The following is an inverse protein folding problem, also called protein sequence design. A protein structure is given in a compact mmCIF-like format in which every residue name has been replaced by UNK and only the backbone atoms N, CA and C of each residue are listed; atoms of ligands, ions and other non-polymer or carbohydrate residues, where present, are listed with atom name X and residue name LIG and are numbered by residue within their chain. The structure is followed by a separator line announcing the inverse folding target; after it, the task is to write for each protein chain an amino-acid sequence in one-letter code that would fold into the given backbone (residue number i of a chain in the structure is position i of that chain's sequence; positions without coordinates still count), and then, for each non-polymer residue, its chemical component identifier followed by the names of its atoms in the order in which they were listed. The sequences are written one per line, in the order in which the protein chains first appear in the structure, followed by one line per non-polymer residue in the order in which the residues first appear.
data_IF_446314980737
#
_entry.id   IF_446314980737
#
_cell.length_a   1.000
_cell.length_b   1.000
_cell.length_c   1.000
_cell.angle_alpha   90.00
_cell.angle_beta   90.00
_cell.angle_gamma   90.00
#
_symmetry.space_group_name_H-M   'P 1'
#
loop_
_entity.id
_entity.type
_entity.pdbx_description
1 polymer ?
#
# COMPACT_ATOMS: atom_id res chain seq x y z
N UNK A 1 -14.28 3.08 -3.98
CA UNK A 1 -15.50 3.87 -4.69
C UNK A 1 -15.11 5.45 -4.22
N UNK A 2 -15.81 6.16 -5.04
CA UNK A 2 -15.79 7.70 -4.79
C UNK A 2 -16.96 8.02 -5.15
N UNK A 3 -17.10 9.36 -4.17
CA UNK A 3 -18.96 9.73 -4.02
C UNK A 3 -19.07 11.40 -3.48
N UNK A 4 -17.59 11.81 -3.33
CA UNK A 4 -17.62 12.95 -2.35
C UNK A 4 -18.24 14.30 -3.60
N UNK A 5 -19.02 14.93 -2.97
CA UNK A 5 -19.59 15.78 -3.71
C UNK A 5 -20.61 16.18 -4.60
N UNK A 6 -21.00 16.80 -5.39
CA UNK A 6 -22.14 16.37 -6.22
C UNK A 6 -21.52 16.69 -7.93
N UNK A 7 -22.59 16.35 -8.76
CA UNK A 7 -22.47 16.92 -10.17
C UNK A 7 -23.12 17.29 -10.60
N UNK A 8 -22.83 18.20 -11.88
CA UNK A 8 -23.90 19.12 -12.82
C UNK A 8 -23.48 18.85 -13.92
N UNK A 9 -24.59 18.82 -15.17
CA UNK A 9 -24.13 18.06 -15.93
C UNK A 9 -24.89 19.30 -16.88
N UNK A 10 -24.44 19.33 -18.85
CA UNK A 10 -25.25 20.15 -19.70
C UNK A 10 -25.63 19.36 -20.42
N UNK A 11 -27.07 19.73 -20.96
CA UNK A 11 -27.41 18.36 -22.02
C UNK A 11 -26.71 18.55 -23.69
N UNK A 12 -26.15 17.61 -24.02
CA UNK A 12 -25.29 17.29 -25.56
C UNK A 12 -24.23 17.54 -24.88
N UNK A 13 -24.06 17.72 -24.10
CA UNK A 13 -22.16 18.03 -23.39
C UNK A 13 -21.55 16.55 -22.68
N UNK A 14 -20.85 16.20 -23.22
CA UNK A 14 -19.42 15.49 -22.07
C UNK A 14 -18.95 15.91 -21.06
N UNK A 15 -18.68 17.27 -21.21
CA UNK A 15 -18.27 17.91 -19.79
C UNK A 15 -19.46 18.08 -18.78
N UNK A 16 -18.72 17.84 -17.40
CA UNK A 16 -19.68 17.84 -16.29
C UNK A 16 -18.43 18.70 -15.16
N UNK A 17 -19.10 19.67 -14.04
CA UNK A 17 -18.57 20.20 -13.12
C UNK A 17 -18.90 19.67 -11.68
N UNK A 18 -18.50 19.08 -10.81
CA UNK A 18 -18.14 19.04 -9.49
C UNK A 18 -18.34 20.55 -8.73
N UNK A 19 -18.84 19.68 -7.82
CA UNK A 19 -19.20 20.89 -6.53
C UNK A 19 -18.76 20.11 -5.33
N UNK A 20 -18.06 20.66 -4.26
CA UNK A 20 -17.19 19.52 -3.24
C UNK A 20 -16.42 18.25 -3.82
N UNK A 21 -16.30 18.52 -4.98
CA UNK A 21 -15.13 17.24 -5.44
C UNK A 21 -13.74 17.69 -5.46
N UNK A 22 -12.64 16.37 -5.40
CA UNK A 22 -11.50 16.30 -5.30
C UNK A 22 -11.34 15.55 -6.31
N UNK A 23 -11.11 15.58 -7.93
CA UNK A 23 -11.11 14.73 -8.69
C UNK A 23 -9.61 14.41 -9.00
N UNK A 24 -8.74 15.33 -8.89
CA UNK A 24 -7.33 15.60 -9.14
C UNK A 24 -6.20 15.53 -8.17
N UNK A 25 -6.97 15.43 -7.09
CA UNK A 25 -6.42 15.10 -5.79
C UNK A 25 -5.63 13.79 -5.78
N UNK A 26 -4.27 13.51 -5.46
CA UNK A 26 -3.31 12.24 -5.58
C UNK A 26 -3.77 11.24 -4.60
N UNK A 27 -4.86 11.93 -3.44
CA UNK A 27 -5.64 10.50 -2.53
C UNK A 27 -6.46 10.02 -2.86
N UNK A 28 -7.41 10.70 -4.18
CA UNK A 28 -8.64 9.96 -4.97
C UNK A 28 -8.86 8.51 -5.59
N UNK A 29 -7.40 8.43 -5.81
CA UNK A 29 -7.28 7.42 -6.88
C UNK A 29 -8.53 7.50 -8.40
N UNK A 30 -8.34 8.20 -8.48
CA UNK A 30 -9.48 8.41 -10.06
C UNK A 30 -8.47 8.71 -11.14
N UNK A 31 -8.57 8.19 -12.04
CA UNK A 31 -8.22 8.06 -13.26
C UNK A 31 -8.97 7.96 -14.44
N UNK A 32 -8.45 8.33 -15.46
CA UNK A 32 -8.85 7.76 -16.69
C UNK A 32 -9.71 7.03 -17.36
N UNK A 33 -10.64 6.37 -17.49
CA UNK A 33 -10.93 5.19 -18.14
C UNK A 33 -11.80 4.57 -17.25
N UNK A 34 -12.12 5.44 -15.61
CA UNK A 34 -13.16 5.00 -15.27
C UNK A 34 -14.16 5.05 -15.06
N UNK A 35 -15.18 4.34 -14.88
CA UNK A 35 -16.71 4.14 -14.63
C UNK A 35 -17.61 5.01 -14.22
N UNK A 36 -18.27 6.34 -14.40
CA UNK A 36 -18.83 6.87 -14.04
C UNK A 36 -20.54 6.86 -13.77
N UNK A 37 -20.97 6.73 -12.70
CA UNK A 37 -22.41 6.36 -12.46
C UNK A 37 -23.03 7.77 -11.87
N UNK A 38 -24.26 8.37 -12.35
CA UNK A 38 -24.58 9.44 -12.21
C UNK A 38 -26.23 9.45 -12.19
N UNK A 39 -26.67 10.07 -10.63
CA UNK A 39 -28.40 9.16 -10.26
C UNK A 39 -29.39 10.52 -11.58
N UNK A 40 -30.15 10.40 -12.32
CA UNK A 40 -31.02 11.02 -12.71
C UNK A 40 -32.43 10.45 -12.57
N UNK A 41 -32.96 10.60 -11.60
CA UNK A 41 -34.51 10.68 -11.19
C UNK A 41 -34.28 9.07 -10.60
N UNK A 42 -34.87 7.95 -11.40
CA UNK A 42 -35.17 6.69 -11.52
C UNK A 42 -34.14 6.02 -11.84
N UNK A 43 -33.47 6.38 -12.57
CA UNK A 43 -32.09 6.19 -13.91
C UNK A 43 -31.07 6.43 -13.66
N UNK A 44 -29.85 5.52 -14.17
CA UNK A 44 -28.51 5.94 -13.49
C UNK A 44 -28.01 6.06 -15.28
N UNK A 45 -27.25 7.44 -15.22
CA UNK A 45 -26.02 8.21 -15.98
C UNK A 45 -25.31 7.02 -15.82
N UNK A 46 -24.89 6.17 -17.21
CA UNK A 46 -23.57 5.25 -16.68
C UNK A 46 -22.49 5.82 -18.31
N UNK A 47 -21.18 6.03 -17.43
CA UNK A 47 -20.02 6.75 -18.66
C UNK A 47 -18.57 6.36 -18.01
N UNK A 48 -17.64 6.70 -19.01
CA UNK A 48 -16.54 6.55 -18.50
C UNK A 48 -15.63 7.64 -18.73
N UNK A 49 -14.79 8.44 -17.55
CA UNK A 49 -13.94 9.43 -17.47
C UNK A 49 -13.00 9.17 -18.93
N UNK A 50 -12.64 10.48 -19.86
CA UNK A 50 -12.42 10.71 -20.82
C UNK A 50 -10.95 11.57 -20.53
N UNK A 51 -11.35 12.40 -19.25
CA UNK A 51 -9.91 13.38 -19.30
C UNK A 51 -10.16 14.22 -18.00
N UNK A 52 -9.89 14.66 -16.68
CA UNK A 52 -9.64 15.11 -15.50
C UNK A 52 -8.77 16.44 -15.55
N UNK A 53 -9.72 17.47 -16.09
CA UNK A 53 -9.05 18.76 -15.84
C UNK A 53 -8.73 19.31 -14.77
N UNK A 54 -9.41 19.49 -13.65
CA UNK A 54 -9.52 19.81 -12.39
C UNK A 54 -9.62 19.07 -10.42
N UNK A 55 -10.47 19.38 -9.98
CA UNK A 55 -10.60 18.93 -8.92
C UNK A 55 -12.20 19.10 -9.09
N UNK A 56 -12.94 19.77 -9.93
CA UNK A 56 -14.03 20.07 -9.96
C UNK A 56 -14.37 20.38 -11.79
N UNK A 57 -13.57 19.55 -12.63
CA UNK A 57 -14.18 19.57 -14.10
C UNK A 57 -13.81 17.99 -14.38
N UNK A 58 -14.32 17.90 -15.30
CA UNK A 58 -13.82 16.33 -15.97
C UNK A 58 -14.47 15.93 -17.35
N UNK A 59 -14.35 15.70 -18.15
CA UNK A 59 -14.71 15.60 -19.73
C UNK A 59 -15.39 13.91 -19.78
N UNK A 60 -16.36 13.52 -19.97
CA UNK A 60 -17.11 11.53 -20.47
C UNK A 60 -16.62 11.53 -21.41
N UNK A 61 -16.46 10.42 -21.64
CA UNK A 61 -16.49 9.85 -23.23
C UNK A 61 -17.56 10.19 -23.98
N UNK A 62 -18.39 10.25 -23.78
CA UNK A 62 -19.75 10.58 -24.57
C UNK A 62 -20.33 11.56 -23.92
N UNK A 63 -21.27 12.67 -24.48
CA UNK A 63 -22.28 13.49 -24.08
C UNK A 63 -23.73 12.80 -23.32
N UNK A 64 -23.55 13.45 -22.31
CA UNK A 64 -24.98 13.43 -21.73
C UNK A 64 -25.96 14.04 -22.36
N UNK A 65 -27.43 13.29 -22.33
CA UNK A 65 -28.42 13.36 -22.80
C UNK A 65 -29.54 14.40 -21.80
N UNK A 66 -29.13 14.21 -20.74
CA UNK A 66 -30.01 15.47 -20.06
C UNK A 66 -29.30 16.09 -19.22
N UNK A 67 -29.43 17.45 -18.23
CA UNK A 67 -29.07 18.30 -17.98
C UNK A 67 -29.42 18.12 -16.17
N UNK A 68 -28.50 17.97 -15.53
CA UNK A 68 -28.60 17.64 -14.43
C UNK A 68 -28.02 18.33 -13.14
N UNK A 69 -28.28 18.81 -12.39
CA UNK A 69 -27.96 20.30 -11.46
C UNK A 69 -27.84 19.13 -9.93
N UNK A 70 -26.91 19.24 -9.27
CA UNK A 70 -26.04 18.94 -7.88
C UNK A 70 -26.68 17.22 -7.86
N UNK A 71 -26.43 16.68 -8.67
CA UNK A 71 -26.83 15.25 -8.60
C UNK A 71 -25.61 14.27 -7.59
N UNK A 72 -26.29 13.77 -7.66
CA UNK A 72 -25.52 12.45 -6.85
C UNK A 72 -24.41 11.66 -7.68
N UNK A 73 -23.59 10.96 -7.65
CA UNK A 73 -22.87 9.94 -8.20
C UNK A 73 -21.80 9.10 -7.45
N UNK A 74 -20.99 8.40 -8.20
CA UNK A 74 -20.44 7.21 -8.10
C UNK A 74 -18.84 7.13 -8.85
N UNK A 75 -18.03 7.16 -8.74
CA UNK A 75 -17.11 6.66 -9.67
C UNK A 75 -16.25 5.43 -8.88
N UNK A 76 -16.29 4.52 -10.13
CA UNK A 76 -15.77 3.33 -9.31
C UNK A 76 -14.38 3.14 -9.59
N UNK A 77 -13.69 3.78 -8.63
CA UNK A 77 -11.69 3.48 -8.19
C UNK A 77 -11.35 2.32 -8.19
N UNK A 78 -12.21 1.13 -8.21
CA UNK A 78 -11.08 -0.17 -8.55
C UNK A 78 -12.60 -1.30 -8.91
N UNK A 79 -12.16 -1.65 -9.62
CA UNK A 79 -12.95 -3.05 -10.62
C UNK A 79 -12.19 -4.40 -10.56
N UNK A 80 -12.82 -4.98 -9.96
CA UNK A 80 -12.48 -6.51 -9.28
C UNK A 80 -12.51 -7.06 -10.48
N UNK A 81 -11.11 -7.76 -10.32
CA UNK A 81 -10.70 -8.55 -11.62
C UNK A 81 -10.59 -7.65 -12.91
N UNK A 82 -9.71 -6.18 -12.84
CA UNK A 82 -9.45 -5.98 -14.26
C UNK A 82 -7.88 -5.34 -13.91
N UNK A 83 -6.88 -5.06 -14.99
CA UNK A 83 -5.73 -4.49 -14.89
C UNK A 83 -5.79 -3.74 -13.78
N UNK A 84 -5.97 -2.85 -13.64
CA UNK A 84 -5.88 -2.01 -12.66
C UNK A 84 -6.04 -2.38 -10.98
N UNK A 85 -6.35 -3.70 -11.15
CA UNK A 85 -6.33 -4.64 -9.45
C UNK A 85 -5.40 -5.99 -9.77
N UNK A 86 -5.18 -5.82 -10.63
CA UNK A 86 -3.50 -6.56 -10.94
C UNK A 86 -2.57 -5.39 -10.96
N UNK A 87 -2.55 -4.61 -11.54
CA UNK A 87 -1.21 -3.67 -11.11
C UNK A 87 -1.62 -3.32 -9.88
N UNK A 88 -2.57 -2.41 -8.91
CA UNK A 88 -2.52 -2.38 -7.71
C UNK A 88 -1.90 -3.04 -6.34
N UNK A 89 -2.41 -4.73 -6.84
CA UNK A 89 -1.40 -5.91 -6.37
C UNK A 89 -0.27 -6.28 -6.60
N UNK A 90 0.18 -5.80 -7.52
CA UNK A 90 1.46 -6.15 -8.23
C UNK A 90 2.25 -4.91 -7.70
N UNK A 91 1.84 -3.50 -7.68
CA UNK A 91 2.25 -2.59 -6.69
C UNK A 91 2.13 -2.93 -5.37
N UNK A 92 1.45 -3.36 -4.69
CA UNK A 92 1.28 -3.72 -3.53
C UNK A 92 2.56 -5.35 -3.01
N UNK A 93 2.51 -5.51 -3.27
CA UNK A 93 3.90 -6.80 -3.52
C UNK A 93 5.00 -6.18 -3.70
N UNK A 94 5.01 -5.02 -4.99
CA UNK A 94 6.58 -4.46 -4.85
C UNK A 94 6.78 -3.45 -3.94
N UNK A 95 5.63 -2.71 -3.41
CA UNK A 95 6.17 -1.94 -1.91
C UNK A 95 6.62 -3.02 -0.84
N UNK A 96 5.75 -3.88 -0.53
CA UNK A 96 6.05 -5.44 0.65
C UNK A 96 7.58 -5.65 0.37
N UNK A 97 7.96 -5.61 -1.58
CA UNK A 97 9.21 -6.61 -1.16
C UNK A 97 10.73 -5.27 -0.85
N UNK A 98 10.20 -4.37 -1.58
CA UNK A 98 10.97 -2.98 -1.26
C UNK A 98 11.00 -2.47 0.40
N UNK A 99 9.84 -3.01 1.04
CA UNK A 99 10.33 -2.80 2.67
C UNK A 99 11.15 -3.83 3.51
N UNK A 100 10.56 -5.11 2.91
CA UNK A 100 11.91 -6.54 3.44
C UNK A 100 13.05 -6.24 2.91
N UNK A 101 13.45 -5.60 1.90
CA UNK A 101 14.46 -5.19 1.65
C UNK A 101 15.29 -4.14 2.17
N UNK A 102 14.77 -3.51 2.77
CA UNK A 102 15.26 -2.15 3.58
C UNK A 102 15.42 -2.84 5.27
N UNK A 103 14.46 -3.50 5.50
CA UNK A 103 14.26 -3.89 6.61
C UNK A 103 15.80 -5.37 7.00
N UNK A 104 15.94 -5.58 5.96
CA UNK A 104 16.99 -6.69 5.95
C UNK A 104 18.58 -6.06 5.43
N UNK A 105 18.72 -4.99 4.78
CA UNK A 105 19.78 -3.53 4.89
C UNK A 105 19.86 -3.30 6.11
N UNK A 106 18.89 -2.73 7.18
CA UNK A 106 19.42 -2.12 8.33
C UNK A 106 19.28 -3.38 9.03
N UNK A 107 18.85 -4.86 8.85
CA UNK A 107 19.28 -6.00 9.89
C UNK A 107 20.32 -6.02 10.06
N UNK A 108 21.27 -6.25 8.64
CA UNK A 108 22.40 -6.30 8.35
C UNK A 108 23.88 -4.95 8.67
N UNK A 109 23.50 -4.23 8.36
CA UNK A 109 24.31 -2.82 8.38
C UNK A 109 24.26 -2.03 9.76
N UNK A 110 23.13 -2.09 10.17
CA UNK A 110 22.69 -1.15 11.60
C UNK A 110 23.00 -1.86 12.90
N UNK A 111 23.39 -0.91 13.60
CA UNK A 111 24.19 -1.86 15.00
C UNK A 111 22.85 -1.79 16.39
N UNK A 112 23.32 -2.56 17.17
CA UNK A 112 22.49 -2.74 18.17
C UNK A 112 20.76 -3.53 17.60
N UNK A 113 19.39 -2.31 17.87
CA UNK A 113 18.58 -3.18 17.80
C UNK A 113 17.80 -1.93 16.77
N UNK A 114 16.63 -2.34 16.16
CA UNK A 114 15.88 -1.83 15.08
C UNK A 114 14.70 -1.92 15.12
N UNK A 115 13.85 -0.96 15.32
CA UNK A 115 12.20 -1.04 15.28
C UNK A 115 11.78 -0.87 14.30
N UNK A 116 10.87 -2.48 14.10
CA UNK A 116 10.77 -3.03 12.11
C UNK A 116 9.16 -2.71 12.52
N UNK A 117 8.69 -2.51 11.59
CA UNK A 117 7.26 -2.52 10.51
C UNK A 117 6.71 -3.40 9.95
N UNK A 118 6.55 -4.15 9.95
CA UNK A 118 5.62 -5.32 9.27
C UNK A 118 4.76 -4.73 7.88
N UNK A 119 4.89 -4.85 6.42
CA UNK A 119 3.16 -4.66 5.90
C UNK A 119 2.23 -5.03 6.65
N UNK A 120 2.32 -6.14 7.80
CA UNK A 120 1.12 -6.40 8.16
C UNK A 120 0.76 -5.34 8.96
N UNK A 121 1.23 -3.98 9.39
CA UNK A 121 1.32 -2.85 11.00
C UNK A 121 1.50 -3.67 11.97
N UNK A 122 2.32 -4.79 12.04
CA UNK A 122 2.85 -5.32 13.05
C UNK A 122 4.04 -4.80 13.07
N UNK A 123 4.67 -4.11 14.67
CA UNK A 123 5.68 -3.85 15.21
C UNK A 123 6.40 -4.60 15.91
N UNK A 124 7.87 -4.83 15.70
CA UNK A 124 8.74 -5.76 16.18
C UNK A 124 9.82 -5.09 15.97
N UNK A 125 10.87 -5.55 17.70
CA UNK A 125 12.92 -5.42 18.11
C UNK A 125 13.40 -6.48 17.09
N UNK A 126 13.92 -6.13 16.22
CA UNK A 126 14.98 -6.91 15.74
C UNK A 126 16.37 -6.75 16.57
N UNK A 127 16.89 -7.50 16.41
CA UNK A 127 18.65 -7.43 17.26
C UNK A 127 19.25 -7.55 15.47
N UNK A 128 20.24 -6.41 15.58
CA UNK A 128 20.94 -6.49 14.27
C UNK A 128 21.85 -7.54 14.31
N UNK A 129 22.62 -8.05 13.13
CA UNK A 129 23.85 -8.77 12.82
C UNK A 129 24.56 -8.86 13.85
N UNK A 130 25.18 -7.30 13.78
CA UNK A 130 26.13 -6.77 14.13
C UNK A 130 26.01 -7.33 15.98
N UNK A 131 25.22 -6.67 16.40
CA UNK A 131 24.56 -7.30 18.01
C UNK A 131 24.83 -8.39 18.34
N UNK A 132 24.40 -9.46 17.64
CA UNK A 132 24.64 -10.79 17.76
C UNK A 132 25.80 -11.37 17.71
N UNK A 133 26.56 -10.69 16.39
CA UNK A 133 28.08 -11.10 16.59
C UNK A 133 28.63 -10.83 17.75
N UNK A 134 28.72 -9.36 18.43
CA UNK A 134 29.10 -8.97 19.42
C UNK A 134 28.70 -9.59 20.77
N UNK A 135 27.68 -10.35 20.66
CA UNK A 135 26.99 -10.94 22.20
C UNK A 135 27.66 -12.54 21.50
N UNK A 136 28.11 -13.05 20.58
CA UNK A 136 29.00 -14.14 20.58
C UNK A 136 30.51 -14.23 20.79
N UNK A 137 30.93 -12.97 20.59
CA UNK A 137 32.35 -13.13 20.66
C UNK A 137 32.79 -13.53 21.57
N UNK A 138 34.17 -14.43 21.63
CA UNK A 138 34.90 -14.30 22.88
C UNK A 138 33.96 -15.35 23.83
N UNK A 139 32.86 -15.87 23.77
CA UNK A 139 31.88 -16.69 24.26
C UNK A 139 32.56 -18.35 23.97
N UNK A 140 32.89 -18.61 22.89
CA UNK A 140 33.25 -20.32 22.97
C UNK A 140 34.19 -20.35 22.08
N UNK A 141 35.72 -20.17 22.22
CA UNK A 141 36.81 -20.86 21.21
C UNK A 141 36.40 -22.73 20.56
N UNK A 142 36.85 -22.63 19.31
CA UNK A 142 36.64 -24.12 19.34
C UNK A 142 37.92 -24.68 19.19
N UNK A 143 39.15 -23.51 19.72
CA UNK A 143 40.67 -24.42 20.09
C UNK A 143 40.36 -25.32 21.73
N UNK A 144 39.19 -25.11 22.36
CA UNK A 144 39.15 -24.93 23.43
C UNK A 144 39.25 -23.78 24.46
N UNK A 145 38.59 -23.39 25.48
CA UNK A 145 38.28 -22.43 26.69
C UNK A 145 38.26 -22.70 28.26
N UNK A 146 38.66 -22.00 29.13
CA UNK A 146 38.35 -21.99 30.78
C UNK A 146 36.81 -21.84 30.88
N UNK A 147 35.78 -22.64 31.16
CA UNK A 147 34.55 -22.84 32.02
C UNK A 147 34.89 -22.33 33.37
N UNK A 148 34.33 -21.04 33.61
CA UNK A 148 34.87 -20.68 35.42
C UNK A 148 33.25 -21.04 36.71
N UNK A 149 32.36 -21.74 35.60
CA UNK A 149 30.85 -22.07 36.26
C UNK A 149 30.90 -23.26 36.49
N UNK A 150 29.59 -23.93 37.12
CA UNK A 150 29.16 -25.38 37.59
C UNK A 150 29.02 -25.68 35.86
N UNK A 151 29.66 -26.86 35.71
CA UNK A 151 29.12 -27.34 34.32
C UNK A 151 28.41 -28.50 34.39
N UNK A 152 27.28 -29.13 34.03
CA UNK A 152 26.60 -30.28 34.15
C UNK A 152 26.74 -31.02 32.58
N UNK A 153 26.63 -32.49 32.84
CA UNK A 153 27.15 -32.92 31.65
C UNK A 153 26.19 -34.09 31.62
N UNK A 154 25.57 -34.37 30.76
CA UNK A 154 24.41 -35.44 30.51
C UNK A 154 25.36 -37.00 29.86
N UNK A 155 26.10 -37.41 30.64
CA UNK A 155 26.65 -39.01 30.17
C UNK A 155 27.61 -39.10 29.29
N UNK A 156 28.66 -39.92 29.63
CA UNK A 156 29.92 -40.43 28.98
C UNK A 156 30.45 -39.61 27.33
N UNK A 157 31.05 -37.96 27.97
CA UNK A 157 31.58 -37.64 26.40
C UNK A 157 32.87 -36.53 27.35
N UNK A 158 33.65 -36.86 27.87
CA UNK A 158 35.13 -36.18 28.35
C UNK A 158 35.89 -37.26 28.40
N UNK A 159 36.89 -37.06 27.38
CA UNK A 159 37.97 -38.00 27.03
C UNK A 159 38.83 -36.75 27.64
N UNK A 160 39.54 -36.66 28.92
CA UNK A 160 40.52 -36.03 29.05
C UNK A 160 41.96 -36.92 28.25
N UNK A 161 42.44 -35.52 27.42
CA UNK A 161 44.10 -36.32 27.20
C UNK A 161 44.99 -35.69 28.21
#
# INVERSE_FOLDING_TARGET
MYNIGTVSTTANSPKITGTGTRWKDNTTLISVGQVVLIENGSNLLINSIYSIESNTALTLAFPVSAKLTNAKYIILTTMIDSISDGVNKATAIAIASEVYTDILNQWMTAQGTIDVELPTGQKIKLRTVAEMDKQLDGKFDKTGGAISGDVTFSKNAIKST
#
